data_IF_735473898744
#
_entry.id   IF_735473898744
#
_cell.length_a   1.000
_cell.length_b   1.000
_cell.length_c   1.000
_cell.angle_alpha   90.00
_cell.angle_beta   90.00
_cell.angle_gamma   90.00
#
_symmetry.space_group_name_H-M   'P 1'
#
loop_
_entity.id
_entity.type
_entity.pdbx_description
1 polymer ?
#
# COMPACT_ATOMS: atom_id res chain seq x y z
N UNK A 1 -0.14 2.67 19.44
CA UNK A 1 1.27 3.03 18.90
C UNK A 1 1.52 4.30 18.14
N UNK A 2 2.28 4.73 18.73
CA UNK A 2 2.58 6.78 17.81
C UNK A 2 3.87 6.23 17.48
N UNK A 3 4.14 7.65 16.56
CA UNK A 3 5.29 7.70 16.04
C UNK A 3 6.09 8.23 17.17
N UNK A 4 7.47 7.78 16.60
CA UNK A 4 9.00 8.24 17.60
C UNK A 4 9.10 9.42 17.78
N UNK A 5 8.69 9.71 19.18
CA UNK A 5 9.44 11.08 19.83
C UNK A 5 10.97 11.31 19.64
N UNK A 6 11.61 10.32 19.24
CA UNK A 6 13.19 10.32 18.90
C UNK A 6 13.67 10.10 17.63
N UNK A 7 14.71 9.97 17.42
CA UNK A 7 15.10 10.10 15.90
C UNK A 7 15.93 8.51 15.80
N UNK A 8 14.67 7.80 15.22
CA UNK A 8 14.55 6.63 14.83
C UNK A 8 15.62 6.24 13.75
N UNK A 9 15.65 7.24 12.72
CA UNK A 9 16.86 6.82 11.34
C UNK A 9 17.90 7.68 11.75
N UNK A 10 19.01 6.29 11.67
CA UNK A 10 20.64 6.73 11.80
C UNK A 10 21.42 8.29 10.86
N UNK A 11 21.74 8.95 11.34
CA UNK A 11 22.22 10.39 10.79
C UNK A 11 21.07 11.52 10.67
N UNK A 12 20.26 11.29 10.72
CA UNK A 12 19.32 11.87 10.30
C UNK A 12 18.80 12.41 11.65
N UNK A 13 18.17 13.92 11.51
CA UNK A 13 17.83 14.87 12.29
C UNK A 13 16.77 15.31 12.56
N UNK A 14 15.75 15.03 13.99
CA UNK A 14 14.06 15.16 14.17
C UNK A 14 13.53 15.61 13.25
N UNK A 15 14.11 17.08 12.41
CA UNK A 15 13.49 17.77 11.53
C UNK A 15 13.21 17.05 10.12
N UNK A 16 14.18 16.27 9.68
CA UNK A 16 14.09 15.67 8.39
C UNK A 16 13.38 13.85 8.62
N UNK A 17 13.30 13.52 10.09
CA UNK A 17 12.36 12.48 10.43
C UNK A 17 11.08 12.89 10.22
N UNK A 18 10.59 13.66 10.62
CA UNK A 18 9.38 14.70 10.36
C UNK A 18 8.85 15.50 9.46
N UNK A 19 9.64 15.56 8.24
CA UNK A 19 9.20 15.87 7.16
C UNK A 19 9.00 14.25 6.52
N UNK A 20 9.58 13.37 6.82
CA UNK A 20 9.15 12.03 5.69
C UNK A 20 7.79 11.70 6.65
N UNK A 21 7.74 11.98 7.57
CA UNK A 21 6.48 11.98 8.62
C UNK A 21 5.39 12.35 7.68
N UNK A 22 5.82 13.58 7.68
CA UNK A 22 5.09 14.48 6.98
C UNK A 22 4.22 13.98 5.50
N UNK A 23 4.74 13.49 4.70
CA UNK A 23 4.67 13.05 3.61
C UNK A 23 3.88 11.55 3.73
N UNK A 24 3.88 10.91 4.98
CA UNK A 24 2.46 10.27 4.99
C UNK A 24 1.31 10.41 5.43
N UNK A 25 1.23 11.87 6.05
CA UNK A 25 -0.22 12.39 6.17
C UNK A 25 -0.38 13.04 5.27
N UNK A 26 -0.05 13.89 4.24
CA UNK A 26 -0.61 14.30 2.77
C UNK A 26 -0.84 13.42 1.91
N UNK A 27 0.22 12.63 1.50
CA UNK A 27 0.33 11.73 0.39
C UNK A 27 0.27 10.09 0.52
N UNK A 28 0.56 9.70 2.26
CA UNK A 28 0.54 8.45 2.24
C UNK A 28 -1.15 7.96 2.20
N UNK A 29 -2.11 8.60 2.35
CA UNK A 29 -3.53 7.71 2.94
C UNK A 29 -3.68 6.72 1.13
N UNK A 30 -3.92 5.34 1.55
CA UNK A 30 -4.27 4.71 0.52
C UNK A 30 -5.41 4.99 -0.35
N UNK A 31 -6.74 5.60 0.24
CA UNK A 31 -7.77 6.35 -0.52
C UNK A 31 -7.76 7.88 -1.05
N UNK A 32 -6.64 8.33 -0.97
CA UNK A 32 -6.12 10.17 -0.97
C UNK A 32 -6.16 10.10 -2.34
N UNK A 33 -6.76 11.12 -3.25
CA UNK A 33 -7.39 11.46 -4.87
C UNK A 33 -5.68 12.03 -4.80
N UNK A 34 -4.78 12.96 -4.21
CA UNK A 34 -3.73 13.54 -4.23
C UNK A 34 -2.76 12.96 -5.50
N UNK A 35 -2.42 11.79 -5.33
CA UNK A 35 -1.78 10.56 -6.08
C UNK A 35 -2.82 9.78 -7.03
N UNK A 36 -3.31 10.92 -8.22
CA UNK A 36 -4.28 10.36 -9.13
C UNK A 36 -4.72 8.91 -9.71
N UNK A 37 -3.23 8.75 -10.17
CA UNK A 37 -2.65 7.36 -11.23
C UNK A 37 -3.01 6.45 -9.68
N UNK A 38 -2.14 6.14 -8.87
CA UNK A 38 -2.14 5.06 -7.58
C UNK A 38 -3.22 4.95 -7.01
N UNK A 39 -4.22 6.20 -6.84
CA UNK A 39 -5.70 6.26 -6.51
C UNK A 39 -6.70 4.97 -7.67
N UNK A 40 -6.65 5.34 -9.04
CA UNK A 40 -7.10 4.92 -9.91
C UNK A 40 -6.54 3.18 -10.38
N UNK A 41 -5.51 2.66 -10.24
CA UNK A 41 -5.23 1.68 -10.06
C UNK A 41 -5.29 1.27 -9.25
N UNK A 42 -5.66 1.45 -8.11
CA UNK A 42 -5.91 1.07 -6.58
C UNK A 42 -7.49 0.63 -6.28
N UNK A 43 -8.19 1.34 -6.97
CA UNK A 43 -9.93 1.20 -7.24
C UNK A 43 -9.80 -0.27 -8.46
N UNK A 44 -8.97 -0.15 -9.56
CA UNK A 44 -9.08 -0.99 -10.47
C UNK A 44 -8.96 -2.14 -10.00
N UNK A 45 -7.88 -2.32 -9.48
CA UNK A 45 -7.54 -3.58 -8.52
C UNK A 45 -8.63 -4.46 -7.56
N UNK A 46 -9.09 -3.40 -6.83
CA UNK A 46 -10.54 -3.35 -6.00
C UNK A 46 -11.67 -4.21 -7.01
N UNK A 47 -11.58 -3.77 -8.02
CA UNK A 47 -13.11 -3.68 -9.08
C UNK A 47 -12.34 -5.00 -9.45
N UNK A 48 -10.99 -5.60 -9.77
CA UNK A 48 -10.91 -7.23 -10.72
C UNK A 48 -10.96 -8.07 -9.63
N UNK A 49 -10.57 -7.14 -8.40
CA UNK A 49 -10.68 -8.97 -6.99
C UNK A 49 -12.09 -9.05 -6.85
N UNK A 50 -13.16 -8.01 -6.82
CA UNK A 50 -14.68 -8.19 -6.78
C UNK A 50 -14.54 -9.28 -8.04
N UNK A 51 -14.66 -8.46 -9.71
CA UNK A 51 -14.89 -8.81 -10.37
C UNK A 51 -14.53 -10.44 -11.04
N UNK A 52 -13.34 -11.18 -10.11
CA UNK A 52 -12.78 -12.20 -10.16
C UNK A 52 -14.09 -13.62 -9.80
N UNK A 53 -14.77 -13.01 -8.76
CA UNK A 53 -15.94 -13.71 -7.73
C UNK A 53 -16.29 -14.50 -9.34
N UNK A 54 -17.30 -13.76 -10.00
CA UNK A 54 -17.52 -13.75 -11.26
C UNK A 54 -17.11 -14.72 -12.52
N UNK A 55 -15.74 -14.96 -12.80
CA UNK A 55 -15.25 -15.34 -13.61
C UNK A 55 -14.80 -16.76 -12.90
N UNK A 56 -14.53 -17.90 -14.51
CA UNK A 56 -13.93 -18.92 -14.62
C UNK A 56 -12.83 -19.07 -14.85
N UNK A 57 -12.14 -20.46 -14.68
CA UNK A 57 -10.73 -21.15 -14.94
C UNK A 57 -9.86 -19.88 -14.57
N UNK A 58 -8.43 -19.72 -15.57
CA UNK A 58 -7.74 -18.65 -15.37
C UNK A 58 -7.94 -17.73 -15.93
N UNK A 59 -8.91 -17.28 -16.01
CA UNK A 59 -9.45 -15.71 -16.23
C UNK A 59 -9.62 -15.11 -14.91
N UNK A 60 -10.27 -15.99 -14.06
CA UNK A 60 -10.21 -15.59 -12.14
C UNK A 60 -9.23 -15.53 -11.41
N UNK A 61 -8.24 -16.23 -11.78
CA UNK A 61 -6.78 -16.40 -11.34
C UNK A 61 -5.68 -14.67 -11.59
N UNK A 62 -5.95 -14.89 -13.09
CA UNK A 62 -5.45 -13.68 -13.57
C UNK A 62 -6.14 -12.76 -12.73
N UNK A 63 -7.27 -12.57 -12.87
CA UNK A 63 -7.85 -11.31 -12.39
C UNK A 63 -7.56 -11.17 -10.64
N UNK A 64 -7.83 -11.94 -10.16
CA UNK A 64 -7.70 -12.05 -8.59
C UNK A 64 -6.11 -11.63 -8.16
N UNK A 65 -4.97 -12.61 -8.81
CA UNK A 65 -3.37 -11.82 -8.72
C UNK A 65 -3.53 -10.80 -8.67
N UNK A 66 -3.92 -10.38 -10.10
CA UNK A 66 -4.06 -8.66 -10.70
C UNK A 66 -4.04 -7.68 -9.49
N UNK A 67 -5.63 -8.28 -9.09
CA UNK A 67 -6.21 -7.37 -8.07
C UNK A 67 -5.56 -7.30 -7.27
N UNK A 68 -4.95 -7.78 -7.00
CA UNK A 68 -4.63 -8.04 -5.77
C UNK A 68 -3.27 -7.19 -5.47
N UNK A 69 -2.25 -7.36 -6.42
CA UNK A 69 -1.78 -6.44 -6.94
C UNK A 69 -1.16 -5.01 -6.68
N UNK A 70 -2.63 -4.30 -7.70
CA UNK A 70 -3.02 -3.45 -7.56
C UNK A 70 -3.63 -2.80 -6.64
N UNK A 71 -4.27 -3.37 -5.90
CA UNK A 71 -5.17 -2.64 -4.82
C UNK A 71 -3.19 -2.66 -3.97
N UNK A 72 -3.05 -3.58 -3.61
CA UNK A 72 -1.28 -3.13 -3.00
C UNK A 72 -0.65 -2.37 -3.32
N UNK A 73 -0.33 -1.44 -4.71
CA UNK A 73 0.43 -0.73 -5.28
C UNK A 73 0.93 0.74 -4.44
N UNK A 74 -0.62 1.11 -3.92
CA UNK A 74 0.18 2.27 -3.52
C UNK A 74 0.66 1.95 -2.19
N UNK A 75 0.20 1.33 -1.06
CA UNK A 75 0.96 0.82 0.36
C UNK A 75 2.31 0.48 -0.37
N UNK A 76 3.35 -0.08 -1.39
CA UNK A 76 4.11 0.06 -1.54
C UNK A 76 4.78 1.33 -2.19
N UNK A 77 4.32 2.00 -2.94
CA UNK A 77 4.43 3.25 -3.74
C UNK A 77 5.48 4.24 -2.47
N UNK A 78 4.56 4.47 -1.41
CA UNK A 78 5.30 5.43 -0.37
C UNK A 78 6.27 4.95 -0.13
N UNK A 79 6.73 3.70 0.57
CA UNK A 79 8.54 3.58 1.25
C UNK A 79 9.21 3.90 0.12
N UNK A 80 8.80 3.57 -1.13
CA UNK A 80 9.65 3.20 -2.58
C UNK A 80 9.97 4.63 -3.14
N UNK A 81 9.04 5.47 -2.71
CA UNK A 81 9.13 6.91 -3.40
C UNK A 81 10.02 7.91 -2.62
N UNK A 82 9.62 7.58 -0.76
CA UNK A 82 10.71 8.26 0.07
C UNK A 82 12.37 7.82 0.05
N UNK A 83 12.39 6.48 0.07
CA UNK A 83 13.36 5.92 -0.07
C UNK A 83 14.41 6.32 -1.31
N UNK A 84 13.91 6.76 -2.50
CA UNK A 84 14.30 7.41 -3.61
C UNK A 84 14.38 8.52 -3.35
N UNK A 85 13.68 9.72 -3.10
CA UNK A 85 13.58 10.82 -2.50
C UNK A 85 14.70 11.47 -1.56
N UNK A 86 14.61 10.60 -0.66
CA UNK A 86 15.95 10.65 0.55
C UNK A 86 16.99 10.21 0.15
N UNK A 87 17.61 9.41 -1.02
CA UNK A 87 18.36 8.16 -1.60
C UNK A 87 18.93 7.72 -0.52
N UNK A 88 18.25 6.85 -0.17
CA UNK A 88 18.69 6.01 1.83
C UNK A 88 17.67 4.72 1.72
N UNK A 89 18.05 3.89 1.93
CA UNK A 89 17.46 2.57 2.07
C UNK A 89 17.01 2.57 3.20
N UNK A 90 17.44 3.47 4.80
CA UNK A 90 16.82 2.82 5.96
C UNK A 90 15.67 3.60 5.75
N UNK A 91 15.29 4.30 5.04
CA UNK A 91 13.91 5.46 4.93
C UNK A 91 13.01 4.27 4.44
N UNK A 92 13.51 3.31 3.33
CA UNK A 92 12.31 2.72 2.60
C UNK A 92 11.82 1.45 4.12
N UNK A 93 13.12 0.68 5.03
CA UNK A 93 12.41 0.78 6.35
C UNK A 93 11.28 1.08 7.39
N UNK A 94 12.03 1.74 7.49
CA UNK A 94 11.19 3.15 8.69
C UNK A 94 9.63 3.78 7.89
N UNK A 95 9.68 4.04 6.51
CA UNK A 95 8.26 3.93 6.11
C UNK A 95 7.87 2.34 5.91
N UNK A 96 8.01 1.45 5.66
CA UNK A 96 7.42 0.19 5.52
C UNK A 96 6.64 0.16 6.66
N UNK A 97 7.48 0.36 7.94
CA UNK A 97 7.08 0.01 9.47
C UNK A 97 6.00 0.66 10.12
N UNK A 98 6.21 2.11 9.56
CA UNK A 98 5.47 3.72 10.15
C UNK A 98 4.24 3.69 9.53
N UNK A 99 4.25 3.80 8.08
CA UNK A 99 2.92 4.50 7.09
C UNK A 99 1.69 3.76 7.32
N UNK A 100 1.97 2.65 7.48
CA UNK A 100 0.44 1.82 7.53
C UNK A 100 -0.41 1.93 8.80
N UNK A 101 0.83 2.63 9.72
CA UNK A 101 0.10 3.01 11.19
C UNK A 101 -0.28 4.28 11.22
N UNK A 102 0.00 5.28 10.58
CA UNK A 102 -0.56 6.27 10.19
C UNK A 102 -2.28 6.46 9.79
N UNK A 103 -2.43 5.15 8.47
CA UNK A 103 -3.59 5.60 7.98
C UNK A 103 -4.15 3.54 8.09
N UNK A 104 -4.58 2.77 9.20
CA UNK A 104 -4.65 1.76 9.87
C UNK A 104 -5.70 1.09 9.17
N UNK A 105 -7.06 2.16 9.37
CA UNK A 105 -8.07 1.38 9.11
C UNK A 105 -7.74 1.24 7.40
N UNK A 106 -7.19 2.35 6.57
CA UNK A 106 -7.38 2.55 5.21
C UNK A 106 -6.46 1.12 4.68
N UNK A 107 -5.21 1.09 5.56
CA UNK A 107 -4.24 -0.52 4.98
C UNK A 107 -4.66 -1.53 5.34
N UNK A 108 -5.58 -2.14 6.51
CA UNK A 108 -6.25 -3.12 6.87
C UNK A 108 -7.37 -3.19 5.32
N UNK A 109 -8.20 -1.77 5.01
CA UNK A 109 -9.20 -2.50 3.75
C UNK A 109 -8.50 -3.22 2.91
N UNK A 110 -7.54 -2.17 2.30
CA UNK A 110 -6.51 -2.76 1.19
C UNK A 110 -5.98 -3.93 1.22
N UNK A 111 -5.09 -4.13 2.37
CA UNK A 111 -4.87 -6.15 2.93
C UNK A 111 -6.09 -6.57 2.44
N UNK A 112 -7.00 -6.45 3.26
CA UNK A 112 -7.95 -7.24 3.35
C UNK A 112 -8.33 -7.73 2.06
N UNK A 113 -8.39 -7.05 1.39
CA UNK A 113 -8.92 -6.72 -0.66
C UNK A 113 -8.55 -7.82 -1.04
N UNK A 114 -6.75 -7.42 -0.90
CA UNK A 114 -5.69 -7.80 -1.78
C UNK A 114 -6.24 -9.56 -1.34
N UNK A 115 -6.05 -9.89 0.08
CA UNK A 115 -6.16 -11.24 0.39
C UNK A 115 -7.51 -12.14 -0.14
N UNK A 116 -8.59 -11.21 -0.40
CA UNK A 116 -9.58 -11.63 -1.10
C UNK A 116 -9.55 -12.26 -2.59
N UNK A 117 -8.77 -10.96 -3.28
CA UNK A 117 -7.91 -11.74 -4.28
C UNK A 117 -6.94 -12.72 -4.86
N UNK A 118 -6.58 -12.59 -3.69
CA UNK A 118 -5.51 -14.37 -3.57
C UNK A 118 -6.20 -15.67 -3.27
N UNK A 119 -7.24 -15.31 -2.40
CA UNK A 119 -8.17 -16.05 -2.02
C UNK A 119 -9.22 -16.59 -3.18
N UNK A 120 -9.47 -16.17 -3.87
CA UNK A 120 -10.66 -15.75 -4.90
C UNK A 120 -9.65 -17.05 -6.60
N UNK A 121 -8.11 -16.56 -6.50
CA UNK A 121 -7.55 -17.68 -7.17
C UNK A 121 -7.43 -18.92 -6.61
N UNK A 122 -7.35 -19.73 -5.66
CA UNK A 122 -7.30 -20.64 -5.29
C UNK A 122 -8.45 -21.44 -4.86
N UNK A 123 -9.56 -20.53 -4.16
CA UNK A 123 -10.54 -21.34 -4.31
C UNK A 123 -11.38 -22.29 -5.45
N UNK A 124 -11.04 -23.49 -5.52
CA UNK A 124 -11.42 -24.24 -7.02
C UNK A 124 -13.19 -23.66 -6.51
N UNK A 125 -13.50 -23.64 -7.65
CA UNK A 125 -14.61 -23.88 -8.28
C UNK A 125 -14.88 -24.53 -9.45
N UNK A 126 -15.23 -25.63 -9.06
CA UNK A 126 -15.62 -26.76 -10.11
C UNK A 126 -16.31 -26.48 -11.13
#
# INVERSE_FOLDING_TARGET
MGLPDDVVLYGYTLIEQHEIDHEFLINGSPFAAVTPLLFALTIAGMLLVAGSFFLRGSRRIIAGLLGAVLTLTKLWWMPLALARQFNDSQVFGYALKYYPQYWPAASIIVIVIALLGLASAFIRRR
#
